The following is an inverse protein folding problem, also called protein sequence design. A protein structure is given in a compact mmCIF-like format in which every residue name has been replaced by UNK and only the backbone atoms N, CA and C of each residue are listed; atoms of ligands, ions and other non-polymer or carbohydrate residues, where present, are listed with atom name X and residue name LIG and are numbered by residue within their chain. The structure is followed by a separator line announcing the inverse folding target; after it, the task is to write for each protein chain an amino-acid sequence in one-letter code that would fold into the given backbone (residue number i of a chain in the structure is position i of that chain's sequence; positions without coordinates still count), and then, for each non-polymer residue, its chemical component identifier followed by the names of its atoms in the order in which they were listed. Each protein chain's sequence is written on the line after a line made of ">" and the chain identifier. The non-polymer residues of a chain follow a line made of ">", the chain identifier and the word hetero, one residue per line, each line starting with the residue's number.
data_IF_694758303472
#
_entry.id   IF_694758303472
#
_cell.length_a   1.000
_cell.length_b   1.000
_cell.length_c   1.000
_cell.angle_alpha   90.00
_cell.angle_beta   90.00
_cell.angle_gamma   90.00
#
_symmetry.space_group_name_H-M   'P 1'
#
loop_
_entity.id
_entity.type
_entity.pdbx_description
1 polymer ?
#
# COMPACT_ATOMS: atom_id res chain seq x y z
N UNK A 1 -19.62 2.33 29.42
CA UNK A 1 -20.65 2.56 28.56
C UNK A 1 -21.06 1.41 27.42
N UNK A 2 -22.56 1.52 27.24
CA UNK A 2 -22.54 0.87 26.30
C UNK A 2 -23.10 1.50 24.94
N UNK A 3 -22.98 1.59 23.70
CA UNK A 3 -23.19 2.12 22.02
C UNK A 3 -23.73 1.25 21.52
N UNK A 4 -24.57 1.34 20.49
CA UNK A 4 -24.73 1.05 18.91
C UNK A 4 -23.81 1.54 18.36
N UNK A 5 -22.94 0.75 17.53
CA UNK A 5 -22.52 1.27 16.26
C UNK A 5 -23.51 1.24 14.97
N UNK A 6 -23.46 2.44 14.36
CA UNK A 6 -23.91 3.27 13.49
C UNK A 6 -23.30 2.63 12.42
N UNK A 7 -22.23 3.16 12.13
CA UNK A 7 -21.14 3.46 10.90
C UNK A 7 -19.81 3.10 11.55
N UNK A 8 -19.05 2.68 9.86
CA UNK A 8 -17.73 3.05 10.33
C UNK A 8 -17.26 4.04 9.17
N UNK A 9 -16.19 5.36 9.71
CA UNK A 9 -16.11 6.27 9.03
C UNK A 9 -14.85 6.28 8.52
N UNK A 10 -14.38 6.94 7.58
CA UNK A 10 -12.84 7.33 7.18
C UNK A 10 -11.64 7.79 8.66
N UNK A 11 -10.68 7.57 8.74
CA UNK A 11 -9.84 6.40 8.48
C UNK A 11 -10.09 5.27 9.03
N UNK A 12 -11.54 4.95 9.25
CA UNK A 12 -11.52 3.30 9.75
C UNK A 12 -11.84 3.41 11.83
N UNK A 13 -12.68 4.36 11.80
CA UNK A 13 -12.72 4.39 13.04
C UNK A 13 -14.91 4.10 13.15
N UNK A 14 -15.17 3.51 14.63
CA UNK A 14 -16.73 3.18 13.94
C UNK A 14 -17.36 4.02 15.51
N UNK A 15 -17.87 4.67 14.59
CA UNK A 15 -18.71 5.69 15.27
C UNK A 15 -20.48 5.38 15.54
N UNK A 16 -20.72 5.26 17.08
CA UNK A 16 -21.77 5.45 17.62
C UNK A 16 -22.17 6.50 18.15
N UNK A 17 -23.21 6.41 18.78
CA UNK A 17 -24.47 7.64 19.78
C UNK A 17 -24.78 7.16 20.87
N UNK A 18 -24.73 8.39 21.79
CA UNK A 18 -24.84 8.18 23.20
C UNK A 18 -25.59 9.47 23.46
N UNK A 19 -26.91 9.57 23.77
CA UNK A 19 -27.44 10.80 24.96
C UNK A 19 -27.33 12.26 24.05
N UNK A 20 -26.86 12.54 22.97
CA UNK A 20 -26.61 13.70 21.98
C UNK A 20 -25.11 13.82 21.66
N UNK A 21 -24.15 12.97 22.23
CA UNK A 21 -22.55 12.83 21.56
C UNK A 21 -22.52 11.79 20.68
N UNK A 22 -21.59 12.14 19.71
CA UNK A 22 -20.57 11.39 18.58
C UNK A 22 -19.76 10.51 19.57
N UNK A 23 -19.53 9.14 19.46
CA UNK A 23 -18.74 8.31 20.41
C UNK A 23 -18.02 8.09 18.79
N UNK A 24 -16.61 8.59 18.65
CA UNK A 24 -15.99 7.00 18.05
C UNK A 24 -14.76 5.93 18.87
N UNK A 25 -15.11 4.96 18.72
CA UNK A 25 -13.97 3.35 18.97
C UNK A 25 -13.55 3.32 17.99
N UNK A 26 -12.14 2.55 18.33
CA UNK A 26 -11.37 1.60 17.51
C UNK A 26 -12.35 0.89 16.88
N UNK A 27 -12.73 0.00 17.68
CA UNK A 27 -13.39 -1.42 16.76
C UNK A 27 -15.30 -1.22 16.98
N UNK A 28 -16.07 -2.26 16.09
CA UNK A 28 -17.49 -2.27 16.19
C UNK A 28 -17.71 -2.37 14.39
N UNK A 29 -18.65 -3.17 14.36
CA UNK A 29 -19.43 -3.32 12.84
C UNK A 29 -20.71 -2.42 12.64
N UNK A 30 -21.38 -2.11 12.33
CA UNK A 30 -23.03 -1.64 11.88
C UNK A 30 -24.01 -2.59 12.61
N UNK A 31 -24.83 -1.82 13.58
CA UNK A 31 -25.51 -2.93 14.00
C UNK A 31 -25.11 -3.23 15.47
N UNK A 32 -23.78 -3.63 15.84
CA UNK A 32 -23.53 -4.04 17.36
C UNK A 32 -23.44 -3.17 18.23
N UNK A 33 -24.05 -4.00 19.21
CA UNK A 33 -24.17 -3.31 20.28
C UNK A 33 -22.29 -3.62 21.30
N UNK A 34 -22.11 -2.48 21.60
CA UNK A 34 -20.32 -2.66 22.28
C UNK A 34 -19.99 -1.69 23.62
N UNK A 35 -19.41 -2.13 24.14
CA UNK A 35 -19.25 -1.81 25.39
C UNK A 35 -18.02 -0.96 25.53
N UNK A 36 -17.71 0.26 25.94
CA UNK A 36 -16.51 1.29 25.32
C UNK A 36 -16.44 1.76 26.61
N UNK A 37 -14.95 2.54 27.10
CA UNK A 37 -14.29 3.34 27.68
C UNK A 37 -13.97 4.79 27.14
N UNK A 38 -14.81 5.99 27.30
CA UNK A 38 -14.11 7.01 27.18
C UNK A 38 -12.78 7.23 27.04
N UNK A 39 -12.19 7.57 26.44
CA UNK A 39 -10.45 7.82 26.45
C UNK A 39 -10.18 9.83 26.57
N UNK A 40 -11.22 10.32 26.36
CA UNK A 40 -10.97 12.22 25.68
C UNK A 40 -12.05 12.11 25.23
N UNK A 41 -12.43 13.57 25.79
CA UNK A 41 -13.67 14.16 25.68
C UNK A 41 -13.20 15.28 24.35
N UNK A 42 -14.16 15.74 23.36
CA UNK A 42 -13.65 16.79 22.44
C UNK A 42 -14.76 18.09 22.67
N UNK A 43 -15.30 18.87 22.02
CA UNK A 43 -16.23 19.84 21.61
C UNK A 43 -17.40 18.95 21.02
N UNK A 44 -17.31 18.35 19.96
CA UNK A 44 -18.36 17.25 19.54
C UNK A 44 -18.61 16.29 19.15
N UNK A 45 -17.34 15.60 20.08
CA UNK A 45 -17.39 14.02 20.19
C UNK A 45 -16.84 13.14 21.27
N UNK A 46 -16.79 12.15 21.89
CA UNK A 46 -16.11 11.55 22.46
C UNK A 46 -14.69 10.27 21.70
N UNK A 47 -13.45 10.03 21.72
CA UNK A 47 -12.88 9.07 21.95
C UNK A 47 -13.05 8.29 22.91
N UNK A 48 -13.11 6.74 22.45
CA UNK A 48 -13.19 6.06 23.33
C UNK A 48 -12.35 4.74 22.46
N UNK A 49 -12.61 3.55 23.17
CA UNK A 49 -12.02 2.70 23.24
C UNK A 49 -12.93 1.26 23.64
N UNK A 50 -12.88 0.48 22.69
CA UNK A 50 -14.04 -0.83 22.62
C UNK A 50 -13.49 -1.77 23.81
N UNK A 51 -14.37 -2.34 24.70
CA UNK A 51 -13.60 -3.40 25.59
C UNK A 51 -14.28 -4.51 25.06
N UNK A 52 -15.29 -4.43 24.71
CA UNK A 52 -15.83 -5.79 24.64
C UNK A 52 -17.27 -5.53 23.10
N UNK A 53 -17.36 -6.86 22.31
CA UNK A 53 -18.36 -6.29 21.75
C UNK A 53 -19.99 -7.26 22.33
N UNK A 54 -20.57 -6.53 22.69
CA UNK A 54 -21.67 -7.54 23.83
C UNK A 54 -22.35 -8.07 22.66
N UNK A 55 -23.60 -7.45 21.62
CA UNK A 55 -23.88 -8.21 20.29
C UNK A 55 -22.87 -8.19 19.29
N UNK A 56 -23.03 -9.02 18.91
CA UNK A 56 -22.02 -9.01 17.62
C UNK A 56 -22.82 -9.30 16.30
N UNK A 57 -22.45 -8.64 15.07
CA UNK A 57 -23.15 -8.58 14.01
C UNK A 57 -22.70 -9.74 13.50
N UNK A 58 -23.63 -10.29 12.56
CA UNK A 58 -23.56 -12.04 11.52
C UNK A 58 -22.19 -11.52 10.31
N UNK A 59 -21.86 -10.48 10.29
CA UNK A 59 -20.36 -10.35 9.39
C UNK A 59 -19.27 -10.17 10.23
N UNK A 60 -19.68 -9.98 11.93
CA UNK A 60 -18.06 -10.53 12.52
C UNK A 60 -17.50 -11.73 12.40
N UNK A 61 -16.25 -11.81 12.05
CA UNK A 61 -15.15 -12.75 12.07
C UNK A 61 -13.99 -12.76 13.62
N UNK A 62 -13.70 -13.41 13.45
CA UNK A 62 -12.38 -13.87 14.64
C UNK A 62 -11.03 -13.45 13.80
N UNK A 63 -10.10 -12.58 14.37
CA UNK A 63 -9.28 -11.79 13.50
C UNK A 63 -8.23 -13.20 13.12
N UNK A 64 -7.32 -12.97 12.10
CA UNK A 64 -6.51 -14.10 11.91
C UNK A 64 -5.31 -14.00 12.29
N UNK A 65 -5.07 -12.96 13.24
CA UNK A 65 -3.52 -12.88 13.77
C UNK A 65 -4.23 -11.50 14.79
N UNK A 66 -3.34 -11.61 16.06
CA UNK A 66 -3.59 -10.22 17.09
C UNK A 66 -3.22 -9.25 16.91
N UNK A 67 -2.09 -9.12 15.56
CA UNK A 67 -1.68 -7.88 15.24
C UNK A 67 -2.19 -7.31 14.53
N UNK A 68 -3.29 -7.41 14.11
CA UNK A 68 -4.24 -7.45 12.94
C UNK A 68 -4.17 -6.01 12.85
N UNK A 69 -4.49 -5.23 14.45
CA UNK A 69 -4.45 -3.62 14.51
C UNK A 69 -3.86 -2.79 13.49
N UNK A 70 -2.25 -3.31 13.66
CA UNK A 70 -1.41 -2.37 13.08
C UNK A 70 -0.95 -2.79 11.94
N UNK A 71 -1.81 -3.93 11.06
CA UNK A 71 -1.55 -4.26 9.75
C UNK A 71 -2.46 -4.49 9.01
N UNK A 72 -3.98 -4.69 9.21
CA UNK A 72 -4.76 -4.95 8.45
C UNK A 72 -6.25 -4.74 9.16
N UNK A 73 -6.44 -3.60 9.16
CA UNK A 73 -7.66 -3.32 10.87
C UNK A 73 -8.74 -3.77 11.07
N UNK A 74 -8.96 -4.39 9.34
CA UNK A 74 -10.60 -4.91 9.34
C UNK A 74 -10.26 -6.31 9.40
N UNK A 75 -9.67 -7.29 9.84
CA UNK A 75 -9.88 -8.58 9.84
C UNK A 75 -10.48 -8.74 10.74
N UNK A 76 -11.37 -8.39 11.77
CA UNK A 76 -12.99 -8.71 12.46
C UNK A 76 -13.94 -8.62 11.60
N UNK A 77 -14.18 -8.52 10.59
CA UNK A 77 -15.50 -8.48 9.47
C UNK A 77 -14.79 -9.27 8.26
N UNK A 78 -16.16 -9.96 7.94
CA UNK A 78 -16.12 -10.53 6.76
C UNK A 78 -15.63 -9.64 5.48
N UNK A 79 -15.41 -10.60 4.19
CA UNK A 79 -14.35 -9.88 3.29
C UNK A 79 -15.79 -8.70 2.57
N UNK A 80 -16.75 -9.29 2.18
CA UNK A 80 -17.88 -8.45 1.63
C UNK A 80 -18.50 -7.39 2.78
N UNK A 81 -17.96 -7.45 4.02
CA UNK A 81 -18.19 -6.09 4.91
C UNK A 81 -17.12 -5.31 4.47
N UNK A 82 -16.26 -5.75 4.52
CA UNK A 82 -15.31 -4.82 3.95
C UNK A 82 -15.26 -3.90 2.96
N UNK A 83 -15.88 -4.91 1.61
CA UNK A 83 -15.97 -4.46 0.62
C UNK A 83 -16.80 -2.86 0.59
N UNK A 84 -18.06 -3.47 1.22
CA UNK A 84 -19.15 -2.93 1.37
C UNK A 84 -18.71 -1.25 2.67
N UNK A 85 -18.05 -1.52 3.21
CA UNK A 85 -17.58 -0.70 4.34
C UNK A 85 -16.87 0.68 3.53
N UNK A 86 -15.48 -0.05 2.71
CA UNK A 86 -15.05 1.03 1.79
C UNK A 86 -15.84 1.66 0.80
N UNK A 87 -16.58 1.19 0.67
CA UNK A 87 -17.47 1.63 -0.60
C UNK A 87 -18.67 2.88 -0.09
N UNK A 88 -18.95 2.59 1.17
CA UNK A 88 -19.98 3.73 1.86
C UNK A 88 -19.16 4.68 2.13
N UNK A 89 -17.49 4.91 2.41
CA UNK A 89 -16.86 5.65 2.63
C UNK A 89 -16.43 6.52 1.34
N UNK A 90 -16.61 5.47 0.91
CA UNK A 90 -16.20 6.55 -1.06
C UNK A 90 -17.62 7.83 -1.61
N UNK A 91 -18.73 6.78 -1.25
CA UNK A 91 -20.20 7.51 -1.25
C UNK A 91 -20.37 8.67 -0.17
N UNK A 92 -20.29 8.70 0.78
CA UNK A 92 -20.34 9.89 1.69
C UNK A 92 -18.94 10.90 0.83
N UNK A 93 -18.20 10.14 0.44
CA UNK A 93 -17.34 11.52 0.09
C UNK A 93 -17.59 12.47 -1.14
N UNK A 94 -18.42 11.06 -2.28
CA UNK A 94 -18.53 11.78 -3.57
C UNK A 94 -19.87 10.94 -3.84
N UNK A 95 -20.98 11.47 -3.29
CA UNK A 95 -22.40 11.12 -3.54
C UNK A 95 -22.75 10.89 -5.05
N UNK A 96 -22.20 11.60 -5.65
CA UNK A 96 -23.18 11.43 -7.47
C UNK A 96 -22.16 10.75 -8.29
N UNK A 97 -21.07 9.94 -7.60
CA UNK A 97 -19.92 9.39 -8.11
C UNK A 97 -20.45 7.56 -8.12
N UNK A 98 -20.45 7.05 -9.74
CA UNK A 98 -20.41 5.30 -9.39
C UNK A 98 -19.33 4.75 -8.91
N UNK A 99 -19.37 3.99 -7.54
CA UNK A 99 -18.91 3.38 -6.48
C UNK A 99 -18.57 2.53 -6.61
N UNK A 100 -17.75 1.42 -7.30
CA UNK A 100 -17.63 -0.30 -6.53
C UNK A 100 -16.66 -0.40 -6.33
N UNK A 101 -16.61 -1.34 -4.86
CA UNK A 101 -15.00 -1.38 -4.74
C UNK A 101 -14.55 -2.92 -5.31
N UNK A 102 -13.74 -2.89 -5.95
CA UNK A 102 -13.17 -3.95 -6.93
C UNK A 102 -12.81 -5.50 -5.61
N UNK A 103 -12.83 -6.37 -5.76
CA UNK A 103 -12.55 -7.52 -4.71
C UNK A 103 -10.98 -7.71 -5.26
N UNK A 104 -10.36 -7.85 -4.11
CA UNK A 104 -8.97 -8.29 -4.30
C UNK A 104 -8.96 -10.14 -4.66
N UNK A 105 -8.08 -10.11 -5.67
CA UNK A 105 -8.30 -11.63 -5.78
C UNK A 105 -7.30 -12.47 -4.97
N UNK A 106 -6.72 -11.98 -3.69
CA UNK A 106 -6.03 -12.80 -2.81
C UNK A 106 -6.22 -11.97 -1.55
N UNK A 107 -6.31 -12.30 -0.28
CA UNK A 107 -7.02 -11.38 0.30
C UNK A 107 -5.60 -11.82 1.81
N UNK A 108 -5.10 -12.82 1.32
CA UNK A 108 -4.10 -13.28 2.52
C UNK A 108 -2.72 -13.47 1.60
N UNK A 109 -1.46 -13.27 2.21
CA UNK A 109 -0.32 -13.55 1.46
C UNK A 109 -0.02 -12.80 0.61
N UNK A 110 -1.23 -11.78 -0.10
CA UNK A 110 -0.84 -11.06 -0.99
C UNK A 110 0.45 -9.49 -0.88
N UNK A 111 0.92 -9.61 0.23
CA UNK A 111 1.97 -8.57 0.64
C UNK A 111 3.10 -8.88 0.56
N UNK A 112 3.63 -8.38 -0.97
CA UNK A 112 5.20 -8.61 -1.17
C UNK A 112 6.05 -7.51 -0.44
N UNK A 113 5.73 -6.59 0.75
CA UNK A 113 7.22 -6.34 1.28
C UNK A 113 6.42 -5.92 3.09
N UNK A 114 7.40 -6.43 3.66
CA UNK A 114 6.81 -6.63 5.39
C UNK A 114 8.06 -5.55 5.74
N UNK A 115 7.83 -4.51 6.91
CA UNK A 115 8.68 -3.71 7.63
C UNK A 115 8.45 -3.98 8.83
N UNK A 116 8.97 -4.15 10.15
CA UNK A 116 9.18 -4.57 11.29
C UNK A 116 10.24 -4.21 12.05
N UNK A 117 9.73 -3.34 13.34
CA UNK A 117 10.60 -2.92 14.39
C UNK A 117 11.46 -4.37 15.17
N UNK A 118 12.47 -3.93 15.35
CA UNK A 118 12.84 -5.11 16.40
C UNK A 118 13.41 -4.16 17.74
N UNK A 119 12.89 -5.04 18.50
CA UNK A 119 12.56 -4.69 19.78
C UNK A 119 13.18 -5.82 21.01
N UNK A 120 13.64 -5.04 21.64
CA UNK A 120 14.54 -6.26 23.00
C UNK A 120 13.64 -5.87 24.22
N UNK A 121 13.59 -7.30 24.68
CA UNK A 121 13.15 -7.38 26.39
C UNK A 121 13.86 -8.53 26.90
N UNK A 122 14.10 -8.04 28.14
CA UNK A 122 14.99 -9.07 28.95
C UNK A 122 16.10 -9.63 28.33
N UNK A 123 17.28 -8.51 27.19
CA UNK A 123 18.17 -8.83 26.60
C UNK A 123 17.63 -10.19 25.37
N UNK A 124 16.53 -10.62 24.96
CA UNK A 124 15.94 -11.16 24.30
C UNK A 124 15.35 -10.05 22.93
N UNK A 125 15.54 -10.16 21.47
CA UNK A 125 15.17 -9.69 20.48
C UNK A 125 13.95 -10.23 20.54
N UNK A 126 12.75 -9.17 19.81
CA UNK A 126 11.13 -9.59 18.51
C UNK A 126 10.88 -8.81 17.64
N UNK A 127 10.13 -9.18 16.95
CA UNK A 127 9.79 -8.37 15.80
C UNK A 127 8.42 -7.70 16.51
N UNK A 128 8.03 -6.59 15.92
CA UNK A 128 7.32 -5.78 15.90
C UNK A 128 6.85 -4.81 15.11
N UNK A 129 5.32 -4.29 15.41
CA UNK A 129 4.84 -3.43 14.68
C UNK A 129 4.58 -2.33 16.00
N UNK A 130 4.35 -0.67 15.36
CA UNK A 130 3.97 -0.12 16.21
C UNK A 130 2.79 0.41 16.36
N UNK A 131 2.16 0.59 17.59
CA UNK A 131 0.84 0.57 18.00
C UNK A 131 0.37 1.66 17.18
N UNK A 132 -1.00 1.54 16.69
CA UNK A 132 -1.99 2.41 15.82
C UNK A 132 -1.53 3.91 16.65
N UNK A 133 -2.29 3.75 17.94
CA UNK A 133 -2.41 5.35 18.75
C UNK A 133 -1.19 5.57 19.70
N UNK A 134 0.09 4.74 19.04
CA UNK A 134 1.24 5.14 20.21
C UNK A 134 2.29 4.89 19.61
N UNK A 135 3.49 6.05 19.52
CA UNK A 135 4.72 6.03 18.95
C UNK A 135 5.64 5.06 20.07
N UNK A 136 5.59 5.21 21.16
CA UNK A 136 6.28 4.37 21.49
C UNK A 136 5.90 2.73 22.24
N UNK A 137 4.68 2.57 21.48
CA UNK A 137 4.27 0.95 22.29
C UNK A 137 4.39 -0.11 21.01
N UNK A 138 4.84 -0.98 20.79
CA UNK A 138 5.16 -2.01 19.97
C UNK A 138 3.93 -3.21 20.34
N UNK A 139 3.64 -3.77 19.28
CA UNK A 139 2.49 -5.08 19.20
C UNK A 139 3.68 -6.04 18.85
N UNK A 140 4.38 -7.04 19.31
CA UNK A 140 5.23 -7.77 19.25
C UNK A 140 4.28 -8.90 18.20
N UNK A 141 4.92 -9.70 16.96
CA UNK A 141 4.64 -10.53 15.93
C UNK A 141 5.27 -11.77 16.21
N UNK A 142 5.11 -12.64 15.98
CA UNK A 142 5.84 -14.28 16.04
C UNK A 142 5.40 -14.74 13.89
N UNK A 143 4.70 -13.91 13.32
CA UNK A 143 4.22 -14.48 11.92
C UNK A 143 3.10 -13.39 11.62
N UNK A 144 2.80 -13.40 10.46
CA UNK A 144 1.74 -12.38 9.70
C UNK A 144 1.07 -13.06 8.22
N UNK A 145 -0.01 -13.33 8.30
CA UNK A 145 -1.22 -13.80 7.70
C UNK A 145 -1.09 -13.15 6.34
N UNK A 146 -0.66 -11.69 6.05
CA UNK A 146 -1.01 -10.76 4.87
C UNK A 146 0.63 -11.56 3.94
N UNK A 147 1.25 -12.04 4.74
CA UNK A 147 2.61 -12.28 4.03
C UNK A 147 2.83 -14.19 3.22
N UNK A 148 3.59 -14.23 2.34
CA UNK A 148 3.90 -15.76 2.53
C UNK A 148 4.58 -16.11 3.42
N UNK A 149 4.26 -17.91 3.53
CA UNK A 149 5.07 -18.81 4.53
C UNK A 149 6.58 -18.21 4.35
N UNK A 150 7.21 -18.15 3.32
CA UNK A 150 8.73 -17.69 3.06
C UNK A 150 9.21 -17.04 3.53
N UNK A 151 8.04 -15.78 3.82
CA UNK A 151 8.35 -14.58 4.57
C UNK A 151 8.53 -14.44 5.91
N UNK A 152 7.38 -15.74 6.70
CA UNK A 152 7.15 -15.63 8.07
C UNK A 152 8.44 -17.15 8.88
N UNK A 153 8.90 -17.71 7.88
CA UNK A 153 9.97 -18.68 7.77
C UNK A 153 11.64 -17.27 7.83
N UNK A 154 11.53 -16.73 6.53
CA UNK A 154 13.29 -16.12 7.29
C UNK A 154 12.72 -15.05 8.05
N UNK A 155 11.94 -14.70 8.81
CA UNK A 155 11.16 -13.72 9.68
C UNK A 155 11.72 -14.60 10.98
N UNK A 156 11.19 -15.58 11.50
CA UNK A 156 11.94 -16.24 12.01
C UNK A 156 13.23 -16.62 12.41
N UNK A 157 13.79 -17.56 11.36
CA UNK A 157 15.22 -17.30 11.10
C UNK A 157 15.84 -16.32 11.49
N UNK A 158 15.62 -14.96 10.58
CA UNK A 158 16.45 -13.82 11.07
C UNK A 158 16.58 -13.51 12.33
N UNK A 159 15.25 -13.35 13.38
CA UNK A 159 15.37 -13.01 14.41
C UNK A 159 16.23 -13.63 15.67
N UNK A 160 16.07 -15.44 15.34
CA UNK A 160 17.31 -16.41 15.79
C UNK A 160 18.64 -15.91 15.92
N UNK A 161 18.84 -15.35 14.62
CA UNK A 161 20.57 -15.06 14.71
C UNK A 161 20.51 -13.90 14.93
N UNK A 162 19.55 -13.12 14.85
CA UNK A 162 19.96 -12.01 15.97
C UNK A 162 19.50 -11.82 17.10
N UNK A 163 19.24 -12.85 18.16
CA UNK A 163 19.29 -13.26 19.19
C UNK A 163 20.87 -14.07 19.65
N UNK A 164 20.94 -14.83 18.24
CA UNK A 164 22.69 -15.64 18.11
C UNK A 164 23.65 -14.91 18.24
N UNK A 165 23.87 -13.93 17.68
CA UNK A 165 24.97 -13.07 17.76
C UNK A 165 24.65 -11.87 18.15
N UNK A 166 23.65 -11.80 19.40
CA UNK A 166 23.73 -10.37 19.65
C UNK A 166 23.58 -9.16 19.30
N UNK A 167 23.10 -9.19 18.27
CA UNK A 167 23.04 -7.77 17.03
C UNK A 167 22.04 -6.71 17.54
N UNK A 168 22.08 -6.18 18.75
CA UNK A 168 21.10 -5.31 19.30
C UNK A 168 21.40 -3.46 18.62
N UNK A 169 22.10 -3.68 17.33
CA UNK A 169 22.53 -2.65 16.92
C UNK A 169 21.36 -2.58 15.71
N UNK A 170 20.79 -3.35 15.50
CA UNK A 170 19.54 -3.46 14.58
C UNK A 170 18.46 -2.92 15.19
N UNK A 171 17.90 -2.08 14.64
CA UNK A 171 16.53 -1.72 14.67
C UNK A 171 15.51 -1.94 14.08
N UNK A 172 15.67 -2.34 12.59
CA UNK A 172 14.52 -2.56 11.96
C UNK A 172 14.85 -3.36 10.71
N UNK A 173 14.35 -4.20 10.29
CA UNK A 173 13.75 -5.29 8.87
C UNK A 173 12.96 -5.13 7.95
N UNK A 174 13.15 -4.55 7.01
CA UNK A 174 12.83 -4.65 5.66
C UNK A 174 12.71 -6.06 4.82
N UNK A 175 12.07 -6.79 4.11
CA UNK A 175 11.80 -7.56 3.43
C UNK A 175 10.82 -7.80 2.45
N UNK A 176 11.37 -7.46 1.24
CA UNK A 176 10.42 -7.92 0.18
C UNK A 176 11.11 -9.21 -0.92
N UNK A 177 9.79 -10.09 -1.12
CA UNK A 177 9.62 -11.05 -2.09
C UNK A 177 8.94 -10.82 -3.41
N UNK A 178 9.37 -11.56 -4.20
CA UNK A 178 9.39 -11.62 -5.96
C UNK A 178 8.02 -12.94 -5.74
N UNK A 179 7.22 -12.08 -6.41
CA UNK A 179 6.15 -13.53 -6.74
C UNK A 179 6.97 -14.35 -8.10
N UNK A 180 7.72 -14.10 -8.80
CA UNK A 180 8.62 -14.63 -9.01
C UNK A 180 10.00 -15.68 -8.46
N UNK A 181 9.19 -17.08 -8.58
CA UNK A 181 11.15 -17.99 -7.86
C UNK A 181 12.42 -18.23 -9.20
N UNK A 182 13.37 -17.86 -8.72
CA UNK A 182 14.61 -18.66 -9.47
C UNK A 182 14.42 -20.18 -9.84
N UNK A 183 14.35 -20.14 -11.11
CA UNK A 183 14.27 -21.68 -11.71
C UNK A 183 15.90 -22.63 -11.49
N UNK A 184 16.72 -22.02 -10.89
CA UNK A 184 17.66 -22.48 -10.85
C UNK A 184 18.30 -23.17 -9.72
N UNK A 185 16.96 -23.20 -8.08
CA UNK A 185 17.93 -23.69 -7.21
C UNK A 185 16.21 -24.77 -6.61
N UNK A 186 15.90 -25.69 -7.39
CA UNK A 186 14.70 -26.23 -6.73
C UNK A 186 13.47 -25.77 -7.63
N UNK A 187 11.87 -26.09 -6.61
CA UNK A 187 10.96 -25.82 -7.29
C UNK A 187 10.60 -24.60 -6.58
N UNK A 188 10.42 -23.68 -7.79
CA UNK A 188 11.63 -21.95 -7.79
C UNK A 188 10.99 -21.40 -6.09
N UNK A 189 12.34 -21.61 -5.66
CA UNK A 189 11.98 -20.22 -4.12
C UNK A 189 12.00 -19.06 -4.38
N UNK A 190 10.84 -17.93 -3.70
CA UNK A 190 10.86 -17.08 -4.11
C UNK A 190 12.00 -16.04 -3.82
N UNK A 191 12.25 -15.39 -4.95
CA UNK A 191 13.40 -14.49 -4.20
C UNK A 191 13.41 -13.23 -3.36
N UNK A 192 13.90 -13.04 -1.83
CA UNK A 192 13.76 -12.10 -0.93
C UNK A 192 14.79 -11.28 -0.87
N UNK A 193 14.56 -10.12 -1.01
CA UNK A 193 15.35 -9.00 -0.52
C UNK A 193 15.55 -8.39 0.79
N UNK A 194 16.27 -7.85 1.51
CA UNK A 194 16.38 -7.55 2.72
C UNK A 194 16.83 -6.53 2.97
N UNK A 195 16.85 -5.36 3.99
CA UNK A 195 17.38 -4.73 4.27
C UNK A 195 16.85 -4.29 5.74
N UNK A 196 18.34 -4.19 6.29
CA UNK A 196 18.13 -3.86 7.99
C UNK A 196 18.48 -2.29 8.16
N UNK A 197 18.29 -1.67 9.05
CA UNK A 197 18.60 -0.27 9.73
C UNK A 197 19.41 -0.32 10.98
N UNK A 198 20.38 -0.44 10.73
CA UNK A 198 21.59 -0.31 10.08
C UNK A 198 22.00 -1.25 8.57
N UNK A 199 22.17 -1.10 7.51
CA UNK A 199 22.16 -1.84 6.80
C UNK A 199 23.44 -3.18 7.25
N UNK A 200 23.24 -4.00 7.06
CA UNK A 200 24.66 -5.31 8.11
C UNK A 200 25.12 -5.88 6.36
N UNK A 201 26.05 -6.08 6.02
CA UNK A 201 27.08 -6.52 5.16
C UNK A 201 27.54 -7.92 5.44
N UNK A 202 27.56 -8.32 6.87
CA UNK A 202 28.34 -9.69 6.97
C UNK A 202 27.53 -10.89 6.67
N UNK A 203 28.63 -11.69 6.50
CA UNK A 203 28.80 -13.18 6.34
C UNK A 203 27.66 -14.06 6.11
N UNK A 204 26.80 -13.88 5.52
CA UNK A 204 25.38 -14.79 5.08
C UNK A 204 23.82 -14.28 4.40
N UNK A 205 23.88 -12.77 4.80
CA UNK A 205 22.78 -11.81 4.23
C UNK A 205 23.11 -11.32 3.06
N UNK A 206 23.63 -11.96 1.87
CA UNK A 206 23.70 -11.35 0.30
C UNK A 206 22.64 -10.65 -0.01
N UNK A 207 21.81 -9.03 0.72
CA UNK A 207 21.05 -8.40 0.12
C UNK A 207 21.17 -8.09 -1.35
N UNK A 208 20.06 -8.61 -2.26
CA UNK A 208 20.11 -8.69 -3.33
C UNK A 208 19.63 -6.99 -4.00
N UNK A 209 20.57 -6.00 -4.83
CA UNK A 209 20.31 -4.91 -5.02
C UNK A 209 18.81 -4.68 -5.41
N UNK A 210 18.17 -5.68 -5.86
CA UNK A 210 16.62 -5.44 -6.23
C UNK A 210 16.04 -6.90 -6.06
N UNK A 211 15.01 -6.72 -6.22
CA UNK A 211 13.74 -8.13 -6.97
C UNK A 211 13.44 -7.53 -8.15
N UNK A 212 13.13 -8.97 -8.79
CA UNK A 212 12.73 -8.60 -10.25
C UNK A 212 10.62 -9.41 -9.43
N UNK A 213 9.83 -8.28 -10.42
CA UNK A 213 8.44 -8.50 -9.94
C UNK A 213 7.78 -8.46 -11.74
N UNK A 214 6.34 -9.39 -12.17
CA UNK A 214 5.72 -9.23 -12.99
C UNK A 214 4.26 -8.60 -12.88
N UNK A 215 4.10 -7.58 -13.45
CA UNK A 215 2.70 -7.03 -13.79
C UNK A 215 2.22 -7.35 -14.87
N UNK A 216 1.17 -8.39 -15.25
CA UNK A 216 0.48 -8.35 -16.85
C UNK A 216 1.82 -8.54 -17.96
N UNK A 217 2.77 -9.10 -17.66
CA UNK A 217 3.72 -9.65 -18.57
C UNK A 217 5.02 -8.93 -18.48
N UNK A 218 5.10 -7.77 -17.47
CA UNK A 218 5.83 -6.94 -17.99
C UNK A 218 6.58 -6.96 -16.19
N UNK A 219 8.28 -7.06 -16.70
CA UNK A 219 9.21 -7.30 -15.77
C UNK A 219 9.67 -6.08 -14.84
N UNK A 220 9.33 -6.06 -13.66
CA UNK A 220 10.15 -4.57 -12.83
C UNK A 220 10.99 -5.13 -12.08
N UNK A 221 12.61 -4.36 -12.18
CA UNK A 221 13.42 -4.30 -11.28
C UNK A 221 12.82 -3.42 -9.63
N UNK A 222 12.81 -3.65 -8.68
CA UNK A 222 12.93 -2.71 -7.60
C UNK A 222 13.67 -2.90 -6.50
N UNK A 223 13.90 -1.66 -6.34
CA UNK A 223 15.33 -1.29 -5.42
C UNK A 223 14.66 -1.39 -4.10
N UNK A 224 15.27 -1.66 -2.59
CA UNK A 224 15.42 -1.31 -1.01
C UNK A 224 14.32 0.08 -1.18
N UNK A 225 14.84 0.92 -1.67
CA UNK A 225 14.05 2.57 -1.26
C UNK A 225 12.50 2.76 -2.71
N UNK A 226 12.55 2.26 -3.56
CA UNK A 226 11.83 2.43 -4.55
C UNK A 226 10.25 1.93 -4.23
N UNK A 227 9.66 3.07 -4.42
CA UNK A 227 7.73 2.50 -4.38
C UNK A 227 7.02 1.60 -5.11
N UNK A 228 6.78 0.23 -4.51
CA UNK A 228 6.44 -0.33 -5.32
C UNK A 228 4.89 -0.83 -5.02
N UNK A 229 3.97 -1.10 -5.34
CA UNK A 229 2.32 -1.63 -4.99
C UNK A 229 2.57 -2.97 -4.05
N UNK A 230 1.84 -2.87 -2.40
CA UNK A 230 2.18 -3.75 -2.02
C UNK A 230 1.83 -5.26 -2.31
N UNK A 231 0.45 -5.30 -3.41
CA UNK A 231 -0.79 -6.04 -3.54
C UNK A 231 -0.63 -6.32 -5.18
N UNK A 232 0.57 -7.22 -5.54
CA UNK A 232 0.47 -6.90 -6.72
C UNK A 232 -0.93 -7.85 -7.67
N UNK A 233 -1.57 -8.48 -7.13
CA UNK A 233 -3.09 -9.18 -7.84
C UNK A 233 -3.91 -8.06 -7.64
N UNK A 234 -3.89 -6.96 -7.01
CA UNK A 234 -4.44 -6.21 -6.81
C UNK A 234 -4.01 -5.06 -8.00
N UNK A 235 -2.60 -4.67 -8.03
CA UNK A 235 -2.23 -3.75 -8.99
C UNK A 235 -2.38 -4.48 -10.72
N UNK A 236 -2.73 -5.66 -10.49
CA UNK A 236 -3.04 -5.77 -11.56
C UNK A 236 -4.13 -5.81 -12.38
N UNK A 237 -5.08 -5.75 -11.34
CA UNK A 237 -6.43 -5.12 -11.61
C UNK A 237 -6.61 -3.55 -11.82
N UNK A 238 -5.95 -2.86 -11.51
CA UNK A 238 -5.95 -1.20 -11.42
C UNK A 238 -5.23 -1.25 -12.40
N UNK A 239 -4.17 -2.09 -12.82
CA UNK A 239 -3.62 -1.94 -14.34
C UNK A 239 -4.71 -2.12 -15.37
N UNK A 240 -5.55 -3.23 -15.50
CA UNK A 240 -6.61 -3.62 -16.33
C UNK A 240 -7.63 -2.61 -16.83
N UNK A 241 -8.02 -1.70 -15.38
CA UNK A 241 -8.82 -0.73 -15.65
C UNK A 241 -8.64 0.49 -16.45
N UNK A 242 -7.54 0.66 -16.16
CA UNK A 242 -5.96 1.97 -16.67
C UNK A 242 -6.46 1.27 -18.14
N UNK A 243 -6.03 0.32 -18.80
CA UNK A 243 -6.17 -0.38 -20.05
C UNK A 243 -7.36 -0.19 -20.63
N UNK A 244 -8.62 -0.34 -20.06
CA UNK A 244 -9.90 -0.28 -20.49
C UNK A 244 -10.27 1.70 -20.67
N UNK A 245 -9.80 1.88 -20.12
CA UNK A 245 -9.98 3.62 -20.31
C UNK A 245 -9.12 4.00 -21.06
N UNK A 246 -7.87 3.28 -21.77
CA UNK A 246 -7.09 3.89 -22.84
C UNK A 246 -7.95 3.53 -24.33
N UNK A 247 -8.11 4.52 -25.08
CA UNK A 247 -8.79 4.29 -26.55
C UNK A 247 -7.78 3.08 -27.31
N UNK A 248 -8.40 2.21 -27.48
CA UNK A 248 -7.82 0.64 -28.18
C UNK A 248 -7.73 0.92 -29.44
N UNK A 249 -8.61 1.90 -30.14
CA UNK A 249 -8.44 2.32 -31.68
C UNK A 249 -7.43 3.27 -32.31
N UNK A 250 -6.66 4.76 -31.85
CA UNK A 250 -5.89 5.01 -31.51
C UNK A 250 -5.26 5.52 -30.68
N UNK A 251 -3.82 5.04 -31.03
CA UNK A 251 -2.48 4.87 -29.71
C UNK A 251 -2.42 6.70 -29.63
N UNK A 252 -2.83 6.76 -27.92
CA UNK A 252 -2.98 8.00 -27.35
C UNK A 252 -1.71 8.52 -26.88
N UNK A 253 -1.01 9.67 -26.60
CA UNK A 253 -0.07 9.86 -25.96
C UNK A 253 -0.42 10.66 -24.38
N UNK A 254 -0.02 9.34 -24.05
CA UNK A 254 0.17 9.18 -22.10
C UNK A 254 1.16 9.72 -21.59
N UNK A 255 0.56 10.96 -20.38
CA UNK A 255 1.44 11.58 -19.50
C UNK A 255 1.56 10.81 -17.88
N UNK A 256 2.55 10.38 -17.72
CA UNK A 256 2.38 9.66 -16.55
C UNK A 256 3.16 10.16 -15.32
N UNK A 257 2.39 10.87 -14.29
CA UNK A 257 3.53 11.65 -13.42
C UNK A 257 3.20 10.60 -12.14
N UNK A 258 4.83 11.06 -11.29
CA UNK A 258 5.33 10.63 -10.33
C UNK A 258 5.25 9.03 -10.61
N UNK A 259 5.91 8.60 -11.55
CA UNK A 259 6.03 7.91 -11.91
C UNK A 259 6.76 6.64 -11.24
N UNK A 260 7.66 6.98 -10.65
CA UNK A 260 8.09 6.32 -10.11
C UNK A 260 9.69 4.86 -10.66
N UNK A 261 8.93 3.87 -10.65
CA UNK A 261 10.43 2.64 -11.57
C UNK A 261 9.50 2.40 -12.87
N UNK A 262 8.22 3.03 -12.85
CA UNK A 262 7.33 3.29 -14.70
C UNK A 262 6.12 2.16 -14.39
N UNK A 263 5.92 1.95 -13.55
CA UNK A 263 4.94 0.79 -13.68
C UNK A 263 3.63 0.81 -14.48
N UNK A 264 2.98 2.32 -14.46
CA UNK A 264 1.93 2.06 -15.27
C UNK A 264 2.10 2.89 -16.48
N UNK A 265 3.22 3.48 -16.42
CA UNK A 265 3.70 4.23 -18.28
C UNK A 265 4.18 2.54 -18.50
N UNK A 266 4.78 1.49 -18.39
CA UNK A 266 5.34 0.56 -19.09
C UNK A 266 4.18 -0.58 -19.26
N UNK A 267 3.29 -0.66 -18.44
CA UNK A 267 2.51 -1.36 -18.67
C UNK A 267 0.96 -0.87 -19.82
N UNK A 268 1.28 0.51 -19.93
CA UNK A 268 0.15 1.13 -20.67
C UNK A 268 0.63 1.26 -21.59
N UNK A 269 2.69 1.02 -22.30
CA UNK A 269 3.30 1.45 -23.41
C UNK A 269 2.30 1.08 -24.92
N UNK A 270 2.12 -0.17 -25.00
CA UNK A 270 1.34 -0.47 -25.88
C UNK A 270 0.63 -0.13 -26.27
N UNK A 271 -0.36 -0.09 -25.68
CA UNK A 271 -1.45 1.57 -26.62
C UNK A 271 -1.70 2.59 -26.17
N UNK A 272 0.27 3.09 -25.97
CA UNK A 272 0.33 4.37 -26.21
C UNK A 272 1.02 4.95 -27.65
N UNK A 273 0.71 5.78 -27.89
CA UNK A 273 1.50 6.34 -29.25
C UNK A 273 3.51 6.99 -28.66
N UNK A 274 3.09 7.49 -27.37
CA UNK A 274 4.13 8.19 -26.47
C UNK A 274 3.93 7.93 -25.31
N UNK A 275 4.43 7.36 -24.24
CA UNK A 275 4.32 7.86 -22.29
C UNK A 275 5.34 8.74 -22.07
N UNK A 276 4.66 9.75 -21.80
CA UNK A 276 5.79 10.99 -21.21
C UNK A 276 5.59 10.73 -19.34
N UNK A 277 7.30 10.24 -18.81
CA UNK A 277 7.09 10.11 -17.73
C UNK A 277 7.55 11.39 -17.33
N UNK A 278 7.14 11.38 -15.64
CA UNK A 278 8.19 12.75 -14.25
C UNK A 278 8.51 11.78 -13.40
N UNK A 279 9.89 11.78 -12.90
CA UNK A 279 9.85 11.20 -12.02
C UNK A 279 11.39 12.02 -11.15
N UNK A 280 11.81 12.29 -10.41
CA UNK A 280 12.31 13.16 -9.40
C UNK A 280 13.35 13.04 -8.51
N UNK A 281 13.13 11.51 -7.75
CA UNK A 281 13.60 10.87 -7.21
C UNK A 281 15.00 9.84 -7.99
N UNK A 282 16.49 9.85 -7.82
CA UNK A 282 17.63 9.54 -8.90
C UNK A 282 17.41 8.04 -8.88
N UNK A 283 16.82 7.25 -7.45
CA UNK A 283 16.83 5.62 -7.07
C UNK A 283 15.99 5.64 -8.14
N UNK A 284 14.70 5.94 -8.38
CA UNK A 284 13.55 5.26 -8.99
C UNK A 284 13.50 5.77 -10.96
N UNK A 285 14.29 7.02 -10.73
CA UNK A 285 14.91 7.08 -12.59
C UNK A 285 15.94 5.84 -12.70
N UNK A 286 16.83 5.66 -11.86
CA UNK A 286 18.11 4.54 -12.26
C UNK A 286 17.03 3.05 -12.67
N UNK A 287 16.07 2.66 -11.39
CA UNK A 287 15.27 1.71 -12.14
C UNK A 287 14.30 2.07 -12.89
N UNK A 288 13.42 3.06 -13.39
CA UNK A 288 12.91 3.43 -14.56
C UNK A 288 13.66 3.16 -15.65
N UNK A 289 15.31 3.41 -15.91
CA UNK A 289 15.93 3.49 -16.95
C UNK A 289 15.96 1.61 -17.50
N UNK A 290 16.92 0.73 -16.44
CA UNK A 290 16.49 -0.56 -16.17
C UNK A 290 15.28 -1.14 -17.11
N UNK A 291 13.99 -0.61 -16.36
CA UNK A 291 12.79 -1.77 -16.73
C UNK A 291 12.06 -1.42 -17.98
N UNK A 292 12.86 -0.09 -18.27
CA UNK A 292 12.40 0.22 -20.07
C UNK A 292 13.31 -0.69 -20.97
N UNK A 293 14.76 -0.58 -20.53
CA UNK A 293 15.29 -1.52 -21.15
C UNK A 293 14.84 -3.21 -21.03
N UNK A 294 14.74 -3.56 -20.24
CA UNK A 294 14.35 -4.93 -19.72
C UNK A 294 13.10 -5.01 -20.17
N UNK A 295 12.16 -4.31 -20.49
CA UNK A 295 10.84 -4.71 -21.28
C UNK A 295 10.88 -3.82 -22.69
N UNK A 296 12.14 -3.56 -22.94
CA UNK A 296 12.06 -3.23 -24.53
C UNK A 296 11.16 -2.26 -24.89
N UNK A 297 11.27 -1.08 -24.28
CA UNK A 297 10.32 -0.27 -24.30
C UNK A 297 10.58 0.47 -24.90
N UNK A 298 10.29 1.19 -26.01
CA UNK A 298 10.75 2.63 -26.94
C UNK A 298 10.17 3.71 -27.20
N UNK A 299 8.90 3.43 -26.91
CA UNK A 299 8.08 4.77 -26.89
C UNK A 299 7.64 5.65 -25.64
N UNK A 300 8.73 5.70 -24.85
CA UNK A 300 8.65 6.36 -23.25
C UNK A 300 9.51 7.92 -23.58
N UNK A 301 9.18 8.72 -22.92
CA UNK A 301 10.23 9.76 -22.68
C UNK A 301 10.17 9.97 -21.38
N UNK A 302 11.13 10.20 -20.45
CA UNK A 302 11.31 10.27 -19.32
C UNK A 302 12.26 12.00 -18.74
N UNK A 303 11.30 12.69 -18.27
CA UNK A 303 11.84 13.79 -17.50
C UNK A 303 11.88 13.55 -16.70
N UNK A 304 13.05 13.95 -15.86
CA UNK A 304 13.98 14.24 -15.01
C UNK A 304 13.82 15.10 -13.74
N UNK A 305 13.01 15.43 -12.77
CA UNK A 305 12.96 16.16 -11.93
C UNK A 305 11.57 16.74 -11.22
N UNK A 306 11.02 17.65 -10.79
CA UNK A 306 9.78 17.95 -9.94
C UNK A 306 8.37 17.80 -11.19
N UNK A 307 7.11 17.55 -10.49
CA UNK A 307 6.45 17.71 -11.63
C UNK A 307 5.69 18.77 -11.85
N UNK A 308 5.90 19.46 -10.92
CA UNK A 308 5.05 21.03 -11.00
C UNK A 308 6.29 21.90 -11.60
N UNK A 309 7.23 21.84 -11.78
CA UNK A 309 7.89 22.41 -12.62
C UNK A 309 8.31 21.89 -14.20
N UNK A 310 7.72 20.64 -14.18
CA UNK A 310 8.39 19.72 -15.80
C UNK A 310 7.05 20.28 -16.52
N UNK A 311 5.45 19.87 -15.60
CA UNK A 311 4.66 19.48 -16.09
C UNK A 311 3.99 20.76 -17.10
N UNK A 312 4.46 21.90 -16.97
CA UNK A 312 3.99 23.10 -17.50
C UNK A 312 4.46 23.08 -19.15
N UNK A 313 5.97 23.07 -18.79
CA UNK A 313 6.09 22.89 -20.53
C UNK A 313 6.03 21.86 -21.73
N UNK A 314 5.32 20.40 -20.76
CA UNK A 314 4.31 19.52 -22.04
C UNK A 314 2.99 19.81 -22.14
N UNK A 315 2.66 20.80 -21.36
CA UNK A 315 0.71 21.65 -21.74
C UNK A 315 0.54 21.54 -23.46
N UNK A 316 1.74 21.62 -23.98
CA UNK A 316 1.52 22.11 -25.26
C UNK A 316 1.73 20.89 -26.38
N UNK A 317 2.23 19.46 -25.96
CA UNK A 317 2.94 18.39 -26.23
C UNK A 317 1.16 17.83 -26.70
N UNK A 318 -0.23 17.75 -26.89
CA UNK A 318 -0.70 17.27 -26.87
C UNK A 318 -1.12 15.89 -26.34
N UNK A 319 -1.01 16.02 -25.10
CA UNK A 319 -1.35 15.02 -24.03
C UNK A 319 -2.88 14.35 -24.22
N UNK A 320 -3.22 13.11 -24.42
CA UNK A 320 -4.91 12.83 -24.60
C UNK A 320 -5.47 11.93 -22.81
N UNK A 321 -4.10 11.60 -22.13
CA UNK A 321 -4.57 10.84 -21.11
C UNK A 321 -3.10 10.96 -19.88
N UNK A 322 -3.81 11.89 -19.03
CA UNK A 322 -2.56 11.68 -17.53
C UNK A 322 -3.15 10.80 -16.85
N UNK A 323 -1.94 10.71 -15.63
CA UNK A 323 -1.99 9.44 -14.87
C UNK A 323 -1.43 10.43 -13.94
N UNK A 324 -1.76 10.17 -12.31
CA UNK A 324 -1.23 10.34 -11.67
C UNK A 324 -1.65 9.91 -10.32
N UNK A 325 -0.42 9.58 -9.51
CA UNK A 325 -0.24 8.48 -8.16
C UNK A 325 0.31 9.29 -7.46
N UNK A 326 0.09 10.25 -6.68
CA UNK A 326 0.63 11.80 -5.81
C UNK A 326 1.13 10.60 -4.70
N UNK A 327 1.80 11.15 -3.47
CA UNK A 327 2.08 10.76 -2.23
C UNK A 327 0.91 11.17 -1.79
N UNK A 328 0.83 10.82 -0.55
CA UNK A 328 -0.61 10.39 0.86
C UNK A 328 -1.03 12.61 0.97
N UNK A 329 -0.36 13.26 0.48
CA UNK A 329 -0.77 14.93 1.03
C UNK A 329 -1.39 15.22 -0.14
N UNK A 330 -1.26 14.43 -1.72
CA UNK A 330 -1.82 14.72 -2.81
C UNK A 330 -1.14 15.39 -3.70
N UNK A 331 -1.76 15.82 -5.07
CA UNK A 331 -1.02 17.09 -5.77
C UNK A 331 -1.18 17.86 -5.29
N UNK A 332 0.27 18.92 -5.60
CA UNK A 332 0.62 19.98 -5.21
C UNK A 332 -0.26 21.19 -6.10
N UNK A 333 -0.26 22.04 -5.52
CA UNK A 333 -1.44 23.36 -5.91
C UNK A 333 -1.44 24.00 -7.00
N UNK A 334 0.02 24.47 -7.32
CA UNK A 334 0.42 24.65 -8.58
C UNK A 334 0.22 23.49 -9.98
N UNK A 335 0.54 22.22 -9.38
CA UNK A 335 0.25 21.17 -10.36
C UNK A 335 -1.15 20.96 -10.68
N UNK A 336 -2.06 21.42 -9.68
CA UNK A 336 -4.11 21.47 -9.84
C UNK A 336 -3.79 22.59 -10.82
N UNK A 337 -3.65 23.75 -10.49
CA UNK A 337 -4.13 24.84 -11.42
C UNK A 337 -3.33 24.88 -12.90
N UNK A 338 -1.64 23.85 -13.12
CA UNK A 338 -1.47 23.50 -14.21
C UNK A 338 -2.39 22.43 -15.20
N UNK A 339 -2.88 21.18 -14.53
CA UNK A 339 -3.87 20.39 -15.07
C UNK A 339 -5.31 20.96 -15.47
N UNK A 340 -6.02 22.28 -14.60
CA UNK A 340 -6.87 22.91 -15.19
C UNK A 340 -6.79 23.94 -16.12
N UNK A 341 -5.49 24.51 -16.43
CA UNK A 341 -5.32 24.74 -18.05
C UNK A 341 -4.84 24.39 -19.24
N UNK A 342 -4.54 22.87 -18.27
CA UNK A 342 -4.20 22.16 -19.96
C UNK A 342 -5.27 21.94 -20.72
N UNK A 343 -4.90 21.07 -21.82
CA UNK A 343 -6.06 21.06 -22.71
C UNK A 343 -6.44 19.28 -22.53
N UNK A 344 -5.76 18.55 -21.41
CA UNK A 344 -5.86 17.43 -21.39
C UNK A 344 -7.55 16.82 -20.65
N UNK A 345 -7.97 15.78 -21.32
CA UNK A 345 -9.45 15.43 -21.30
C UNK A 345 -9.90 14.50 -20.26
N UNK A 346 -8.90 13.67 -19.79
CA UNK A 346 -8.77 12.09 -19.36
C UNK A 346 -8.07 12.51 -18.37
N UNK A 347 -7.80 12.05 -17.15
CA UNK A 347 -7.31 12.23 -16.10
C UNK A 347 -7.70 11.07 -15.20
N UNK A 348 -6.64 10.26 -15.06
CA UNK A 348 -6.74 8.82 -14.32
C UNK A 348 -6.01 9.28 -13.07
N UNK A 349 -6.49 9.06 -12.18
CA UNK A 349 -5.99 9.66 -10.53
C UNK A 349 -6.54 8.21 -9.71
N UNK A 350 -5.01 7.88 -9.19
CA UNK A 350 -4.10 6.87 -8.35
C UNK A 350 -4.17 7.57 -6.68
N UNK A 351 -5.68 7.09 -5.82
CA UNK A 351 -5.48 7.84 -4.47
C UNK A 351 -5.28 6.59 -3.61
#
# INVERSE_FOLDING_TARGET
>A
MKITIQKIIYPGRSLGLSENKTILTDEGLPGEIAEIIPLKEKKNYIEAKTIKIITPSPARITPACSHYRACGPYQYMDYKTQLSVKESQLKEMFPNTLISAAPSPEIWGYRNKIKLTVIWKNKKAGLAYHAPESRDKFIQIGSCCLVSENVNKFLASFIDLVNKENMNFIKKVEVRESSRGQACLSPAAKDLMVTTYPPVCRGGFKTRPYIEETVLGKTFRIGPDSFFQINVPMLEEAVKEMQKSTNQNKKETIADLYCGIGTFGICLSQYAKEVIGIESAPGNISFLKSNLKLNKIKNFRLYEGPCEKLFPSLMTSGIDTLIVDPPRKGLDNMLCQNIILSPVKKIIYLS
#
